data_IF_433147936330
#
_entry.id   IF_433147936330
#
_cell.length_a   1.000
_cell.length_b   1.000
_cell.length_c   1.000
_cell.angle_alpha   90.00
_cell.angle_beta   90.00
_cell.angle_gamma   90.00
#
_symmetry.space_group_name_H-M   'P 1'
#
loop_
_entity.id
_entity.type
_entity.pdbx_description
1 polymer ?
#
# COMPACT_ATOMS: atom_id res chain seq x y z
N UNK A 1 -7.66 -9.66 1.76
CA UNK A 1 -6.85 -9.47 0.81
C UNK A 1 -6.85 -8.91 -0.45
N UNK A 2 -5.27 -8.22 -0.68
CA UNK A 2 -5.25 -7.67 -1.85
C UNK A 2 -3.87 -8.35 -2.28
N UNK A 3 -3.94 -8.69 -3.50
CA UNK A 3 -2.63 -9.49 -4.47
C UNK A 3 -1.54 -8.15 -4.45
N UNK A 4 -0.47 -8.89 -4.36
CA UNK A 4 1.16 -8.32 -4.52
C UNK A 4 0.92 -7.45 -5.83
N UNK A 5 0.42 -8.13 -6.95
CA UNK A 5 0.56 -7.85 -8.59
C UNK A 5 -0.29 -6.38 -8.49
N UNK A 6 -1.92 -6.42 -8.18
CA UNK A 6 -2.34 -5.04 -8.26
C UNK A 6 -1.91 -4.31 -7.42
N UNK A 7 -1.12 -4.40 -6.47
CA UNK A 7 -0.58 -3.31 -5.80
C UNK A 7 1.03 -2.97 -6.62
N UNK A 8 1.36 -3.61 -7.06
CA UNK A 8 2.43 -3.06 -8.38
C UNK A 8 1.68 -2.02 -9.41
N UNK A 9 1.10 -2.59 -10.03
CA UNK A 9 0.09 -2.03 -11.19
C UNK A 9 -0.81 -0.69 -10.63
N UNK A 10 -1.31 -0.41 -9.36
CA UNK A 10 -1.46 0.39 -8.57
C UNK A 10 -0.21 1.63 -8.69
N UNK A 11 0.98 1.09 -8.02
CA UNK A 11 2.05 1.53 -7.69
C UNK A 11 2.60 2.24 -9.06
N UNK A 12 2.55 1.91 -9.85
CA UNK A 12 2.70 2.06 -11.63
C UNK A 12 1.84 2.89 -12.55
N UNK A 13 0.32 2.56 -11.43
CA UNK A 13 -0.27 3.82 -12.43
C UNK A 13 -0.30 5.02 -11.35
N UNK A 14 -0.33 5.09 -10.67
CA UNK A 14 -0.03 6.13 -9.16
C UNK A 14 1.35 7.12 -9.49
N UNK A 15 2.36 6.31 -9.82
CA UNK A 15 3.53 7.03 -10.41
C UNK A 15 3.78 7.81 -11.02
N UNK A 16 2.85 7.58 -12.11
CA UNK A 16 3.05 8.27 -13.33
C UNK A 16 1.43 9.63 -13.46
N UNK A 17 1.41 9.54 -12.03
CA UNK A 17 0.34 10.65 -12.37
C UNK A 17 0.66 11.78 -11.76
N UNK A 18 0.82 13.24 -12.22
CA UNK A 18 0.81 14.36 -11.31
C UNK A 18 -0.03 15.20 -10.33
N UNK A 19 -1.20 14.06 -9.89
CA UNK A 19 -1.66 14.74 -8.56
C UNK A 19 -1.04 14.03 -7.25
N UNK A 20 -1.42 14.98 -6.38
CA UNK A 20 -0.30 14.95 -5.42
C UNK A 20 -1.05 13.91 -4.59
N UNK A 21 -2.21 13.32 -4.43
CA UNK A 21 -2.92 12.45 -3.81
C UNK A 21 -2.56 10.83 -4.03
N UNK A 22 -2.33 10.77 -5.63
CA UNK A 22 -1.85 9.87 -6.37
C UNK A 22 -0.66 9.51 -6.03
N UNK A 23 0.83 10.68 -6.22
CA UNK A 23 2.41 10.65 -5.35
C UNK A 23 2.02 9.97 -4.12
N UNK A 24 1.29 10.63 -3.19
CA UNK A 24 1.29 9.75 -1.34
C UNK A 24 0.49 8.25 -1.51
N UNK A 25 -0.09 7.89 -2.63
CA UNK A 25 -0.84 6.89 -2.84
C UNK A 25 0.54 5.59 -3.37
N UNK A 26 1.27 6.04 -4.19
CA UNK A 26 2.30 5.65 -4.77
C UNK A 26 3.68 5.49 -3.68
N UNK A 27 4.21 6.15 -2.77
CA UNK A 27 4.83 6.24 -1.46
C UNK A 27 4.09 4.97 -0.44
N UNK A 28 3.00 4.87 -0.88
CA UNK A 28 2.67 3.91 0.10
C UNK A 28 2.87 2.80 -0.33
N UNK A 29 2.17 2.45 -1.52
CA UNK A 29 2.18 1.14 -2.31
C UNK A 29 3.91 0.62 -2.34
N UNK A 30 4.73 1.13 -2.39
CA UNK A 30 5.97 1.01 -2.59
C UNK A 30 6.42 1.02 -1.05
N UNK A 31 6.50 1.10 -0.04
CA UNK A 31 6.16 0.81 1.69
C UNK A 31 5.88 -0.78 1.27
N UNK A 32 4.74 -0.72 0.82
CA UNK A 32 3.97 -1.87 1.03
C UNK A 32 4.67 -3.46 0.45
N UNK A 33 5.49 -2.88 -1.28
CA UNK A 33 5.73 -3.74 -1.77
C UNK A 33 7.65 -4.42 -1.44
N UNK A 34 7.99 -2.94 -0.34
CA UNK A 34 9.06 -3.21 0.13
C UNK A 34 8.94 -3.74 1.55
N UNK A 35 7.86 -4.49 1.87
CA UNK A 35 7.84 -5.22 3.11
C UNK A 35 7.93 -6.37 3.13
N UNK A 36 8.66 -6.87 3.98
CA UNK A 36 9.04 -8.87 4.48
C UNK A 36 7.74 -9.37 4.80
N UNK A 37 7.52 -10.87 4.48
CA UNK A 37 6.52 -11.70 5.06
C UNK A 37 6.38 -11.56 6.30
N UNK A 38 4.61 -11.64 7.13
CA UNK A 38 4.54 -11.01 8.54
C UNK A 38 5.05 -9.66 8.57
N UNK A 39 5.76 -8.73 8.24
CA UNK A 39 5.71 -7.49 8.37
C UNK A 39 4.52 -6.77 8.71
N UNK A 40 3.83 -5.58 9.03
CA UNK A 40 3.32 -4.76 9.06
C UNK A 40 3.09 -3.48 9.20
N UNK A 41 2.17 -2.52 8.57
CA UNK A 41 2.64 -1.35 8.44
C UNK A 41 0.98 -0.67 8.42
N UNK A 42 1.18 0.37 9.47
CA UNK A 42 -0.05 1.53 9.30
C UNK A 42 0.17 2.94 8.71
N UNK A 43 -1.25 2.64 8.18
CA UNK A 43 -1.73 3.75 7.12
C UNK A 43 -2.75 4.62 7.75
N UNK A 44 -2.15 5.96 7.84
CA UNK A 44 -3.34 6.96 8.11
C UNK A 44 -4.21 7.38 6.91
N UNK A 45 -4.95 7.10 6.66
CA UNK A 45 -5.65 7.85 5.83
C UNK A 45 -6.44 9.15 5.81
N UNK A 46 -7.31 9.45 6.92
CA UNK A 46 -7.96 10.39 7.25
C UNK A 46 -7.57 10.49 8.94
N UNK A 47 -7.51 11.74 9.54
CA UNK A 47 -7.21 11.87 11.00
C UNK A 47 -8.36 10.90 11.30
N UNK A 48 -8.12 9.99 12.41
CA UNK A 48 -8.87 8.81 13.06
C UNK A 48 -9.40 7.74 12.32
N UNK A 49 -9.21 7.69 10.83
CA UNK A 49 -9.23 6.40 10.35
C UNK A 49 -7.48 5.87 9.70
N UNK A 50 -7.40 5.22 10.79
CA UNK A 50 -5.82 4.10 10.20
C UNK A 50 -6.32 2.57 9.93
N UNK A 51 -5.77 2.43 9.25
CA UNK A 51 -5.76 1.14 8.29
C UNK A 51 -4.21 0.22 8.68
N UNK A 52 -4.43 -0.80 9.10
CA UNK A 52 -3.01 -1.80 9.51
C UNK A 52 -3.60 -2.66 8.12
N UNK A 53 -2.06 -2.82 7.51
CA UNK A 53 -1.86 -3.36 6.99
C UNK A 53 -0.75 -4.46 7.20
N UNK A 54 -0.96 -5.80 6.77
CA UNK A 54 -0.23 -7.08 7.23
C UNK A 54 0.44 -7.49 5.84
N UNK A 55 1.88 -8.01 5.40
CA UNK A 55 2.08 -8.55 4.11
C UNK A 55 2.24 -10.08 4.68
N UNK A 56 1.30 -11.40 3.49
CA UNK A 56 1.53 -12.11 3.95
C UNK A 56 1.96 -13.34 2.49
N UNK A 57 2.00 -14.55 2.45
CA UNK A 57 2.35 -15.45 1.64
C UNK A 57 1.29 -14.82 0.76
N UNK A 58 0.40 -14.48 0.81
CA UNK A 58 -0.49 -14.63 -0.19
C UNK A 58 -1.18 -13.12 -0.47
N UNK A 59 -0.30 -11.98 0.05
CA UNK A 59 -0.54 -10.67 -0.58
C UNK A 59 -0.37 -10.05 0.77
N UNK A 60 -1.38 -8.57 0.75
CA UNK A 60 -1.63 -8.00 1.83
C UNK A 60 -2.75 -8.22 2.56
N UNK A 61 -3.11 -8.42 3.61
CA UNK A 61 -4.38 -7.80 4.80
C UNK A 61 -4.36 -7.10 5.37
N UNK A 62 -5.61 -6.31 5.51
CA UNK A 62 -5.60 -5.07 5.61
C UNK A 62 -6.83 -4.99 7.16
N UNK A 63 -6.83 -5.00 8.05
CA UNK A 63 -7.29 -4.38 9.17
C UNK A 63 -7.72 -2.98 9.93
#
# INVERSE_FOLDING_TARGET
MIDRRLIEEMFHTASKSDLDGAKAAASIYRKMLDMANGQSMTVQFEPGEDFSITCTSEGYDII
#
